data_IF_473840979421
#
_entry.id   IF_473840979421
#
_cell.length_a   1.000
_cell.length_b   1.000
_cell.length_c   1.000
_cell.angle_alpha   90.00
_cell.angle_beta   90.00
_cell.angle_gamma   90.00
#
_symmetry.space_group_name_H-M   'P 1'
#
loop_
_entity.id
_entity.type
_entity.pdbx_description
1 polymer ?
#
# COMPACT_ATOMS: atom_id res chain seq x y z
N UNK A 1 -13.12 26.00 46.42
CA UNK A 1 -13.39 25.24 44.94
C UNK A 1 -12.57 25.36 43.75
N UNK A 2 -12.40 26.86 43.21
CA UNK A 2 -11.65 27.02 41.95
C UNK A 2 -10.64 26.70 42.34
N UNK A 3 -9.14 26.69 43.31
CA UNK A 3 -8.17 25.79 43.05
C UNK A 3 -8.17 24.38 42.93
N UNK A 4 -9.59 23.76 43.68
CA UNK A 4 -9.75 21.96 43.79
C UNK A 4 -9.85 21.84 41.84
N UNK A 5 -10.51 22.60 41.35
CA UNK A 5 -11.36 22.68 40.24
C UNK A 5 -9.34 22.75 39.09
N UNK A 6 -9.27 23.14 39.33
CA UNK A 6 -7.75 23.73 38.85
C UNK A 6 -7.07 22.77 38.44
N UNK A 7 -6.64 22.21 40.16
CA UNK A 7 -5.49 21.04 40.17
C UNK A 7 -6.22 19.91 39.72
N UNK A 8 -7.43 19.57 39.26
CA UNK A 8 -8.01 18.30 38.82
C UNK A 8 -7.79 18.65 37.31
N UNK A 9 -8.29 19.76 36.31
CA UNK A 9 -7.78 19.97 35.30
C UNK A 9 -6.32 20.06 34.97
N UNK A 10 -5.58 20.51 35.69
CA UNK A 10 -3.90 20.57 35.21
C UNK A 10 -3.96 19.06 35.36
N UNK A 11 -4.28 18.18 36.61
CA UNK A 11 -4.11 16.84 36.92
C UNK A 11 -4.44 16.17 35.47
N UNK A 12 -5.36 15.93 34.90
CA UNK A 12 -6.20 15.60 33.75
C UNK A 12 -5.27 16.03 32.37
N UNK A 13 -4.77 17.56 32.43
CA UNK A 13 -3.74 17.81 31.30
C UNK A 13 -2.20 17.45 31.39
N UNK A 14 -2.17 16.75 32.98
CA UNK A 14 -0.78 15.95 32.78
C UNK A 14 -1.06 14.65 32.14
N UNK A 15 -2.07 13.88 32.51
CA UNK A 15 -2.15 12.52 32.22
C UNK A 15 -2.56 12.70 30.92
N UNK A 16 -3.84 13.20 30.48
CA UNK A 16 -3.86 13.12 29.08
C UNK A 16 -2.69 13.41 28.06
N UNK A 17 -2.25 14.58 28.21
CA UNK A 17 -1.00 14.94 27.58
C UNK A 17 0.63 14.28 27.52
N UNK A 18 0.48 13.61 28.48
CA UNK A 18 1.77 12.47 28.85
C UNK A 18 1.54 11.49 27.47
N UNK A 19 0.37 10.94 27.77
CA UNK A 19 0.04 9.57 26.41
C UNK A 19 0.81 9.97 25.28
N UNK A 20 0.64 11.62 24.53
CA UNK A 20 1.23 12.05 23.32
C UNK A 20 2.71 12.29 23.15
N UNK A 21 3.48 11.88 24.19
CA UNK A 21 4.71 11.73 24.37
C UNK A 21 5.29 10.71 24.28
N UNK A 22 4.84 9.21 24.62
CA UNK A 22 5.04 8.19 24.69
C UNK A 22 6.17 7.87 23.95
N UNK A 23 6.89 7.12 23.57
CA UNK A 23 7.42 6.69 22.25
C UNK A 23 6.47 5.31 21.62
N UNK A 24 6.62 5.74 20.32
CA UNK A 24 5.35 5.07 19.65
C UNK A 24 5.29 3.16 20.23
N UNK A 25 6.46 3.08 19.83
CA UNK A 25 6.90 1.91 20.47
C UNK A 25 5.89 0.84 21.43
N UNK A 26 5.89 1.74 22.45
CA UNK A 26 4.88 1.17 23.55
C UNK A 26 3.28 0.90 23.02
N UNK A 27 2.86 1.71 21.93
CA UNK A 27 1.50 0.93 21.60
C UNK A 27 1.65 0.10 20.51
N UNK A 28 2.46 0.33 19.43
CA UNK A 28 2.46 -0.81 18.52
C UNK A 28 2.86 -2.09 19.29
N UNK A 29 4.00 -2.27 19.55
CA UNK A 29 4.11 -3.34 20.23
C UNK A 29 3.13 -4.30 21.14
N UNK A 30 2.07 -3.28 21.85
CA UNK A 30 0.94 -3.87 22.63
C UNK A 30 0.20 -4.48 21.66
N UNK A 31 -0.44 -3.74 20.49
CA UNK A 31 -1.36 -3.82 19.26
C UNK A 31 -0.57 -5.23 18.68
N UNK A 32 0.17 -5.44 18.23
CA UNK A 32 1.32 -6.30 17.49
C UNK A 32 0.83 -8.03 17.81
N UNK A 33 0.62 -7.87 18.94
CA UNK A 33 1.02 -8.71 20.20
C UNK A 33 -0.46 -9.56 20.02
N UNK A 34 -1.44 -9.18 19.60
CA UNK A 34 -2.99 -9.45 19.85
C UNK A 34 -3.36 -9.38 18.09
N UNK A 35 -2.73 -9.67 16.80
CA UNK A 35 -2.88 -9.25 15.66
C UNK A 35 -2.06 -10.93 15.47
N UNK A 36 -2.74 -11.54 14.50
CA UNK A 36 -2.49 -13.05 13.93
C UNK A 36 -1.87 -12.61 12.59
N UNK A 37 -0.49 -11.34 12.31
CA UNK A 37 -0.18 -10.75 11.43
C UNK A 37 1.42 -10.91 11.16
N UNK A 38 1.91 -11.24 10.37
CA UNK A 38 3.75 -11.41 10.78
C UNK A 38 4.01 -9.82 10.27
N UNK A 39 4.08 -8.79 10.74
CA UNK A 39 4.73 -7.45 10.65
C UNK A 39 6.37 -7.69 11.59
N UNK A 40 6.89 -7.55 10.96
CA UNK A 40 8.49 -7.00 11.86
C UNK A 40 9.20 -5.55 10.96
N UNK A 41 9.64 -5.27 12.35
CA UNK A 41 10.69 -4.39 11.96
C UNK A 41 11.87 -4.22 12.82
N UNK A 42 13.26 -3.11 12.35
CA UNK A 42 14.11 -3.00 13.20
C UNK A 42 14.19 -2.17 14.09
N UNK A 43 13.50 -1.25 13.49
CA UNK A 43 13.64 0.21 14.49
C UNK A 43 12.15 1.10 13.70
N UNK A 44 11.88 1.50 15.53
CA UNK A 44 10.54 2.29 15.29
C UNK A 44 10.96 3.59 16.12
N UNK A 45 10.73 5.09 15.68
CA UNK A 45 11.51 5.93 16.73
C UNK A 45 10.07 6.71 16.66
N UNK A 46 9.77 7.76 17.42
CA UNK A 46 8.93 8.78 17.20
C UNK A 46 7.58 8.92 18.59
N UNK A 47 6.66 9.38 18.03
CA UNK A 47 5.18 9.35 18.88
C UNK A 47 4.24 9.23 17.74
N UNK A 48 3.05 9.09 18.24
CA UNK A 48 1.84 8.77 17.77
C UNK A 48 1.16 10.11 16.92
N UNK A 49 2.10 10.98 16.89
CA UNK A 49 1.76 12.24 15.71
C UNK A 49 2.73 11.96 14.58
N UNK A 50 3.94 11.75 14.79
CA UNK A 50 4.91 11.24 13.80
C UNK A 50 6.12 10.52 13.97
N UNK A 51 6.94 9.95 13.29
CA UNK A 51 8.17 8.96 13.43
C UNK A 51 8.52 8.48 12.26
N UNK A 52 9.60 7.70 12.31
CA UNK A 52 10.06 6.91 11.29
C UNK A 52 9.83 5.28 11.63
N UNK A 53 9.80 4.39 10.53
CA UNK A 53 9.81 2.89 10.76
C UNK A 53 10.67 2.10 9.67
N UNK A 54 11.92 1.55 10.05
CA UNK A 54 13.07 1.35 9.41
C UNK A 54 13.15 -0.22 9.51
N UNK A 55 12.97 -0.75 8.39
CA UNK A 55 13.53 -2.47 7.94
C UNK A 55 11.95 -2.92 8.10
N UNK A 56 10.85 -2.04 7.69
CA UNK A 56 9.41 -2.56 7.86
C UNK A 56 9.30 -3.98 6.86
N UNK A 57 8.77 -5.12 7.55
CA UNK A 57 8.67 -6.40 6.94
C UNK A 57 6.72 -6.56 7.16
N UNK A 58 6.39 -7.61 5.74
CA UNK A 58 5.69 -7.74 6.20
C UNK A 58 5.44 -9.40 5.01
N UNK A 59 5.01 -10.84 6.15
CA UNK A 59 5.00 -11.83 5.72
C UNK A 59 6.47 -12.20 4.98
N UNK A 60 7.48 -11.94 5.50
CA UNK A 60 8.89 -11.88 5.74
C UNK A 60 9.35 -11.18 4.41
N UNK A 61 8.70 -10.54 3.77
CA UNK A 61 8.58 -9.67 2.49
C UNK A 61 9.01 -7.79 2.98
N UNK A 62 10.61 -7.78 2.50
CA UNK A 62 10.86 -6.61 3.11
C UNK A 62 9.82 -5.34 1.85
N UNK A 63 9.09 -4.56 3.27
CA UNK A 63 8.38 -3.23 2.30
C UNK A 63 9.29 -1.92 2.08
N UNK A 64 9.60 -1.95 3.23
CA UNK A 64 10.64 -0.48 3.53
C UNK A 64 10.74 0.20 4.19
N UNK A 65 11.49 2.17 4.22
CA UNK A 65 11.44 2.27 5.30
C UNK A 65 10.78 3.52 4.93
N UNK A 66 9.57 4.04 6.32
CA UNK A 66 8.99 4.55 6.31
C UNK A 66 9.04 6.02 7.81
N UNK A 67 8.96 7.41 6.93
CA UNK A 67 8.20 8.46 7.57
C UNK A 67 6.74 8.21 8.00
N UNK A 68 6.24 8.66 9.11
CA UNK A 68 5.04 9.25 8.67
C UNK A 68 4.20 10.10 10.00
N UNK A 69 3.14 10.78 9.57
CA UNK A 69 2.95 11.58 10.10
C UNK A 69 1.21 11.43 10.22
N UNK A 70 0.75 11.45 11.42
CA UNK A 70 -0.66 11.40 11.94
C UNK A 70 -1.56 12.54 12.19
N UNK A 71 -2.60 12.56 11.62
CA UNK A 71 -3.61 13.67 12.10
C UNK A 71 -4.82 13.41 12.52
N UNK A 72 -5.28 13.84 13.84
CA UNK A 72 -6.40 13.23 14.52
C UNK A 72 -7.57 14.64 14.40
N UNK A 73 -8.81 14.16 14.14
CA UNK A 73 -9.84 14.94 13.85
C UNK A 73 -11.34 14.23 14.90
N UNK A 74 -12.20 14.93 14.74
CA UNK A 74 -13.27 14.39 15.52
C UNK A 74 -13.73 13.28 14.64
N UNK A 75 -13.73 13.56 13.18
CA UNK A 75 -14.19 12.63 11.96
C UNK A 75 -13.25 11.48 11.95
N UNK A 76 -12.35 11.59 11.68
CA UNK A 76 -11.27 10.89 11.23
C UNK A 76 -9.55 10.78 11.97
N UNK A 77 -9.00 9.27 11.90
CA UNK A 77 -7.71 9.52 12.12
C UNK A 77 -7.26 9.00 10.78
N UNK A 78 -5.75 9.95 10.20
CA UNK A 78 -5.39 9.71 9.28
C UNK A 78 -3.68 9.69 9.32
N UNK A 79 -3.12 8.52 8.53
CA UNK A 79 -1.79 8.82 8.86
C UNK A 79 -0.59 8.93 7.18
N UNK A 80 -0.51 9.84 7.27
CA UNK A 80 0.14 10.14 5.74
C UNK A 80 1.43 9.76 5.89
N UNK A 81 2.14 8.65 5.05
CA UNK A 81 3.30 7.76 4.93
C UNK A 81 4.16 8.02 3.91
N UNK A 82 5.49 8.17 3.90
CA UNK A 82 6.34 8.58 2.42
C UNK A 82 7.69 7.72 2.85
N UNK A 83 8.11 6.80 2.08
CA UNK A 83 9.07 5.82 1.48
C UNK A 83 10.65 7.13 1.80
N UNK A 84 11.46 6.68 2.87
CA UNK A 84 12.90 6.94 2.63
C UNK A 84 13.94 6.55 2.32
N UNK A 85 13.88 5.12 1.51
CA UNK A 85 14.83 4.51 0.52
C UNK A 85 14.56 5.06 -0.62
N UNK A 86 14.92 4.10 -1.49
CA UNK A 86 15.12 3.93 -3.35
C UNK A 86 13.20 3.35 -3.66
N UNK A 87 12.33 2.88 -2.79
CA UNK A 87 11.52 2.15 -3.00
C UNK A 87 10.26 3.21 -3.65
N UNK A 88 9.91 4.76 -3.39
CA UNK A 88 8.92 6.01 -3.71
C UNK A 88 7.43 5.00 -3.74
N UNK A 89 7.53 4.73 -2.56
CA UNK A 89 6.09 4.07 -1.70
C UNK A 89 5.50 5.45 -0.50
N UNK A 90 4.70 6.12 -1.55
CA UNK A 90 3.68 6.96 -0.44
C UNK A 90 2.60 6.69 -0.90
N UNK A 91 1.44 7.60 0.70
CA UNK A 91 0.00 7.62 0.39
C UNK A 91 -0.30 7.93 1.93
N UNK A 92 -1.60 7.93 1.91
CA UNK A 92 -2.30 8.11 3.43
C UNK A 92 -3.61 7.16 3.94
N UNK A 93 -3.33 7.11 4.69
CA UNK A 93 -4.42 5.74 5.54
C UNK A 93 -5.13 6.40 6.39
N UNK A 94 -6.89 6.77 5.97
CA UNK A 94 -8.02 6.77 6.67
C UNK A 94 -8.74 5.73 7.36
N UNK A 95 -8.89 6.35 8.55
CA UNK A 95 -9.95 5.39 9.12
C UNK A 95 -11.17 6.64 9.78
N UNK A 96 -12.30 6.17 9.63
CA UNK A 96 -13.28 7.21 9.83
C UNK A 96 -13.78 6.65 11.45
N UNK A 97 -14.16 7.66 12.19
CA UNK A 97 -14.23 7.34 13.61
C UNK A 97 -15.99 7.74 14.07
N UNK A 98 -16.73 8.37 12.98
CA UNK A 98 -18.14 8.35 13.18
C UNK A 98 -18.79 7.13 13.04
N UNK A 99 -18.39 6.08 12.71
CA UNK A 99 -18.97 4.64 12.92
C UNK A 99 -18.01 3.79 13.58
N UNK A 100 -18.12 3.88 15.19
CA UNK A 100 -17.37 3.32 16.11
C UNK A 100 -17.87 1.59 15.56
N UNK A 101 -19.08 0.91 15.47
CA UNK A 101 -18.96 -0.48 15.35
C UNK A 101 -18.04 -0.95 13.77
N UNK A 102 -17.65 0.40 12.94
CA UNK A 102 -17.16 -0.45 11.97
C UNK A 102 -15.71 -0.08 12.26
N UNK A 103 -15.30 -1.06 12.86
CA UNK A 103 -13.68 -1.69 13.06
C UNK A 103 -13.36 -2.22 12.05
N UNK A 104 -13.20 -2.44 10.98
CA UNK A 104 -12.79 -3.43 10.13
C UNK A 104 -12.47 -2.31 8.57
N UNK A 105 -13.24 -1.33 8.62
CA UNK A 105 -13.10 -0.36 7.31
C UNK A 105 -11.94 0.71 7.17
N UNK A 106 -10.96 0.54 6.49
CA UNK A 106 -9.56 1.44 6.16
C UNK A 106 -10.20 1.54 4.83
N UNK A 107 -9.54 3.32 4.53
CA UNK A 107 -9.87 3.43 3.61
C UNK A 107 -8.13 3.96 3.62
N UNK A 108 -7.45 3.73 2.16
CA UNK A 108 -6.06 4.36 1.57
C UNK A 108 -6.17 5.22 0.75
N UNK A 109 -5.67 6.40 0.61
CA UNK A 109 -5.70 7.54 -0.79
C UNK A 109 -4.63 8.15 -0.98
N UNK A 110 -4.44 8.16 -2.23
CA UNK A 110 -3.39 9.26 -2.63
C UNK A 110 -1.94 8.45 -3.08
N UNK A 111 -2.67 6.73 -3.26
CA UNK A 111 -1.32 5.79 -2.94
C UNK A 111 -0.72 5.90 -4.16
N UNK A 112 0.78 5.76 -3.85
CA UNK A 112 1.86 5.98 -5.02
C UNK A 112 3.05 5.01 -5.30
N UNK A 113 3.19 3.86 -5.51
CA UNK A 113 4.44 2.98 -5.67
C UNK A 113 4.95 2.84 -7.29
N UNK A 114 6.25 3.49 -7.48
CA UNK A 114 7.01 3.30 -7.93
C UNK A 114 7.99 2.46 -7.75
N UNK A 115 8.22 1.00 -9.21
CA UNK A 115 9.77 0.48 -9.36
C UNK A 115 10.08 0.21 -10.64
N UNK A 116 11.43 0.27 -10.97
CA UNK A 116 11.58 -0.44 -11.95
C UNK A 116 12.82 -2.14 -11.82
N UNK A 117 12.13 -3.26 -12.83
CA UNK A 117 12.06 -4.70 -12.84
C UNK A 117 12.72 -4.58 -14.47
N UNK A 118 13.84 -5.69 -13.64
CA UNK A 118 14.12 -6.46 -14.98
C UNK A 118 14.04 -7.59 -15.11
N UNK A 119 13.74 -8.30 -16.00
CA UNK A 119 13.75 -9.70 -16.14
C UNK A 119 14.55 -10.34 -17.29
N UNK A 120 14.73 -11.22 -16.95
CA UNK A 120 15.51 -12.06 -18.55
C UNK A 120 14.78 -11.69 -19.94
N UNK A 121 13.40 -11.27 -20.13
CA UNK A 121 12.79 -11.83 -21.18
C UNK A 121 12.63 -9.95 -21.65
N UNK A 122 12.66 -8.99 -20.48
CA UNK A 122 12.34 -7.78 -20.72
C UNK A 122 12.83 -7.01 -19.63
N UNK A 123 14.34 -5.93 -20.09
CA UNK A 123 14.69 -5.17 -19.03
C UNK A 123 14.31 -3.61 -19.43
N UNK A 124 14.47 -3.58 -18.03
CA UNK A 124 14.42 -1.45 -17.29
C UNK A 124 12.53 -1.82 -17.98
N UNK A 125 11.97 -2.41 -16.96
CA UNK A 125 9.87 -2.27 -17.24
C UNK A 125 10.08 -1.40 -15.70
N UNK A 126 9.91 -0.46 -15.98
CA UNK A 126 9.41 1.15 -15.29
C UNK A 126 7.66 0.62 -15.41
N UNK A 127 7.72 0.24 -13.68
CA UNK A 127 6.05 0.48 -12.85
C UNK A 127 5.66 1.59 -12.39
N UNK A 128 4.45 1.86 -12.76
CA UNK A 128 3.94 3.12 -11.56
C UNK A 128 2.34 2.92 -11.27
N UNK A 129 2.44 2.72 -9.97
CA UNK A 129 1.04 2.20 -9.58
C UNK A 129 0.52 3.38 -8.95
N UNK A 130 -0.42 3.91 -9.23
CA UNK A 130 -1.36 5.19 -8.44
C UNK A 130 -2.59 4.70 -8.70
N UNK A 131 -3.20 4.91 -6.90
CA UNK A 131 -4.14 4.34 -6.35
C UNK A 131 -4.93 5.66 -5.70
N UNK A 132 -5.70 6.28 -6.23
CA UNK A 132 -6.91 7.11 -5.70
C UNK A 132 -7.43 7.02 -4.83
N UNK A 133 -8.18 5.58 -4.19
CA UNK A 133 -9.03 5.63 -3.51
C UNK A 133 -8.87 4.10 -3.29
N UNK A 134 -8.37 3.28 -2.50
CA UNK A 134 -8.61 1.73 -1.90
C UNK A 134 -9.60 1.68 -0.62
N UNK A 135 -10.86 0.93 -0.25
CA UNK A 135 -11.27 0.58 0.76
C UNK A 135 -10.83 -0.96 1.00
N UNK A 136 -10.38 -0.68 1.62
CA UNK A 136 -10.32 -2.13 2.81
C UNK A 136 -11.23 -2.42 3.65
N UNK A 137 -12.12 -3.43 3.56
CA UNK A 137 -12.75 -3.97 4.30
C UNK A 137 -13.07 -5.43 5.31
N UNK A 138 -12.45 -5.35 6.50
CA UNK A 138 -12.22 -6.44 6.99
C UNK A 138 -11.62 -7.16 6.60
N UNK A 139 -9.76 -6.58 6.02
CA UNK A 139 -8.67 -7.35 5.87
C UNK A 139 -8.90 -7.41 4.07
N UNK A 140 -10.22 -7.44 3.38
CA UNK A 140 -10.40 -7.77 1.85
C UNK A 140 -10.37 -6.41 1.12
N UNK A 141 -9.83 -6.58 0.28
CA UNK A 141 -10.18 -4.76 -1.19
C UNK A 141 -11.42 -5.38 -1.02
N UNK A 142 -12.69 -4.29 -0.82
CA UNK A 142 -13.44 -4.12 -1.46
C UNK A 142 -13.90 -2.98 -2.26
N UNK A 143 -13.25 -1.90 -2.55
CA UNK A 143 -12.82 -1.21 -3.91
C UNK A 143 -11.55 -0.62 -4.28
N UNK A 144 -11.18 -0.03 -5.44
CA UNK A 144 -10.15 0.22 -5.60
C UNK A 144 -10.59 0.81 -7.11
N UNK A 145 -10.19 2.17 -6.88
CA UNK A 145 -9.60 3.39 -7.74
C UNK A 145 -8.39 3.38 -8.20
N UNK A 146 -7.98 3.09 -9.45
CA UNK A 146 -6.62 3.92 -9.51
C UNK A 146 -5.76 2.59 -11.02
N UNK A 147 -4.51 3.55 -11.23
CA UNK A 147 -4.22 2.92 -12.54
C UNK A 147 -2.61 2.36 -12.62
N UNK A 148 -2.12 1.59 -12.87
CA UNK A 148 -1.24 0.92 -12.98
C UNK A 148 -0.61 0.99 -14.27
N UNK A 149 0.83 2.05 -14.60
CA UNK A 149 1.17 2.02 -15.93
C UNK A 149 2.38 0.97 -15.73
N UNK A 150 3.03 0.56 -17.14
CA UNK A 150 4.14 -0.59 -17.06
C UNK A 150 4.30 0.04 -18.45
N UNK A 151 5.82 0.44 -18.38
CA UNK A 151 6.50 0.82 -19.32
C UNK A 151 8.37 0.46 -19.43
N UNK A 152 8.28 0.06 -20.89
CA UNK A 152 9.62 -0.44 -20.88
C UNK A 152 10.12 0.24 -22.49
N UNK A 153 11.47 0.09 -23.09
CA UNK A 153 12.07 0.29 -24.39
C UNK A 153 11.88 -1.08 -25.19
N UNK A 154 11.62 -2.04 -24.50
CA UNK A 154 11.37 -3.44 -24.88
C UNK A 154 9.93 -3.43 -25.35
N UNK A 155 8.58 -2.56 -24.82
CA UNK A 155 7.59 -2.95 -24.77
C UNK A 155 7.19 -1.98 -26.07
N UNK A 156 6.24 -2.00 -27.13
CA UNK A 156 5.88 -1.60 -28.38
C UNK A 156 5.07 -0.07 -28.20
N UNK A 157 4.79 -0.47 -26.34
CA UNK A 157 3.93 0.81 -26.24
C UNK A 157 3.70 0.90 -24.57
N UNK A 158 3.31 2.05 -24.01
CA UNK A 158 2.93 1.97 -22.39
C UNK A 158 1.80 1.13 -22.43
N UNK A 159 1.53 0.28 -21.60
CA UNK A 159 0.26 -0.21 -21.07
C UNK A 159 -0.32 0.66 -19.85
N UNK A 160 -1.59 0.27 -19.97
CA UNK A 160 -2.64 0.90 -18.94
C UNK A 160 -2.75 0.34 -17.87
N UNK A 161 -3.14 -0.05 -16.73
CA UNK A 161 -4.07 -1.12 -16.32
C UNK A 161 -5.15 -0.06 -15.42
N UNK A 162 -6.12 -1.00 -15.53
CA UNK A 162 -7.52 -0.87 -14.72
C UNK A 162 -7.50 -1.52 -13.64
N UNK A 163 -7.30 -1.36 -12.22
CA UNK A 163 -7.43 -2.50 -10.91
C UNK A 163 -9.03 -2.01 -10.89
N UNK A 164 -8.84 -3.59 -10.06
CA UNK A 164 -10.16 -4.05 -9.82
C UNK A 164 -9.77 -5.23 -8.36
N UNK A 165 -10.96 -5.29 -7.09
CA UNK A 165 -11.14 -5.33 -6.35
C UNK A 165 -11.67 -7.17 -7.02
N UNK A 166 -11.43 -8.44 -6.57
CA UNK A 166 -12.24 -9.61 -6.74
C UNK A 166 -12.09 -10.76 -5.43
N UNK A 167 -13.10 -11.54 -5.29
CA UNK A 167 -13.50 -12.81 -3.80
C UNK A 167 -12.62 -12.81 -3.75
N UNK A 168 -11.83 -13.18 -2.56
CA UNK A 168 -10.90 -14.15 -1.79
C UNK A 168 -9.40 -13.31 -1.75
N UNK A 169 -10.02 -12.18 -1.59
CA UNK A 169 -8.46 -10.46 -1.36
C UNK A 169 -7.98 -10.75 -2.58
N UNK A 170 -8.36 -10.69 -3.93
CA UNK A 170 -7.56 -11.00 -5.55
C UNK A 170 -7.64 -9.31 -5.80
N UNK A 171 -6.48 -8.97 -6.41
CA UNK A 171 -6.50 -7.43 -6.87
C UNK A 171 -6.28 -8.17 -8.61
N UNK A 172 -6.55 -7.63 -9.27
CA UNK A 172 -6.29 -7.92 -10.75
C UNK A 172 -6.06 -6.50 -11.26
N UNK A 173 -5.49 -6.41 -12.84
CA UNK A 173 -5.19 -5.19 -13.72
C UNK A 173 -5.23 -5.82 -14.83
N UNK A 174 -6.64 -5.15 -15.58
CA UNK A 174 -6.61 -5.06 -16.64
C UNK A 174 -5.64 -4.83 -17.63
N UNK A 175 -5.20 -5.19 -18.46
CA UNK A 175 -3.91 -4.09 -19.42
C UNK A 175 -3.96 -3.89 -20.39
N UNK A 176 -4.44 -2.68 -21.03
CA UNK A 176 -4.73 -1.45 -21.93
C UNK A 176 -3.58 -1.26 -23.27
N UNK A 177 -4.13 -0.74 -23.95
CA UNK A 177 -2.90 0.75 -24.84
C UNK A 177 -3.35 1.31 -24.92
N UNK A 178 -2.67 2.50 -25.83
CA UNK A 178 -3.43 3.82 -25.86
C UNK A 178 -4.82 3.39 -27.01
N UNK A 179 -4.88 2.50 -27.77
CA UNK A 179 -6.02 2.52 -28.24
C UNK A 179 -7.18 1.54 -27.66
N UNK A 180 -7.63 1.49 -26.09
CA UNK A 180 -8.06 0.63 -25.56
C UNK A 180 -8.22 -0.73 -25.82
N UNK A 181 -6.97 -1.61 -26.58
CA UNK A 181 -7.18 -2.69 -26.48
C UNK A 181 -6.95 -3.09 -25.71
N UNK A 182 -7.49 -4.20 -25.24
CA UNK A 182 -7.18 -5.46 -24.31
C UNK A 182 -5.67 -6.13 -24.82
N UNK A 183 -4.77 -6.14 -23.58
CA UNK A 183 -3.51 -6.71 -24.23
C UNK A 183 -2.88 -7.80 -22.72
N UNK A 184 -3.60 -7.88 -22.05
CA UNK A 184 -3.29 -8.63 -20.79
C UNK A 184 -3.94 -7.96 -19.87
N UNK A 185 -3.61 -9.35 -18.64
CA UNK A 185 -3.76 -8.92 -17.66
C UNK A 185 -2.45 -9.28 -15.87
N UNK A 186 -2.77 -8.85 -14.87
CA UNK A 186 -1.93 -9.23 -13.69
C UNK A 186 -2.96 -9.24 -12.62
N UNK A 187 -2.79 -10.01 -11.74
CA UNK A 187 -3.36 -10.26 -11.01
C UNK A 187 -2.85 -11.11 -9.62
N UNK A 188 -2.75 -10.13 -8.72
CA UNK A 188 -2.33 -10.59 -7.25
C UNK A 188 -3.45 -10.87 -6.27
N UNK A 189 -3.19 -12.42 -5.96
CA UNK A 189 -3.61 -13.69 -4.90
C UNK A 189 -3.13 -14.78 -4.07
N UNK A 190 -2.71 -14.62 -2.69
CA UNK A 190 -2.08 -15.81 -2.20
C UNK A 190 -0.28 -15.27 -1.80
N UNK A 191 -0.25 -14.21 -2.00
CA UNK A 191 1.42 -13.79 -1.96
C UNK A 191 1.81 -14.11 -3.81
N UNK A 192 0.94 -14.68 -5.23
CA UNK A 192 1.43 -14.65 -5.92
C UNK A 192 0.68 -13.21 -6.73
N UNK A 193 2.17 -13.02 -7.82
CA UNK A 193 1.61 -12.10 -9.03
C UNK A 193 1.63 -13.13 -10.35
N UNK A 194 0.25 -13.43 -10.70
CA UNK A 194 0.25 -13.87 -12.02
C UNK A 194 0.31 -12.62 -13.10
N UNK A 195 1.10 -12.64 -13.91
CA UNK A 195 1.41 -12.13 -15.20
C UNK A 195 1.00 -12.64 -16.81
N UNK A 196 -0.05 -12.20 -17.33
CA UNK A 196 -0.35 -12.69 -18.53
C UNK A 196 -0.94 -11.52 -19.49
N UNK A 197 0.58 -11.77 -20.50
CA UNK A 197 0.72 -10.64 -21.58
C UNK A 197 0.32 -10.85 -22.94
N UNK A 198 0.17 -9.93 -23.73
CA UNK A 198 0.00 -10.70 -25.47
C UNK A 198 1.21 -10.10 -26.09
N UNK A 199 1.56 -11.60 -26.50
CA UNK A 199 2.82 -11.23 -27.49
C UNK A 199 2.85 -10.21 -28.25
N UNK A 200 2.04 -10.03 -28.80
CA UNK A 200 1.93 -8.38 -30.21
C UNK A 200 2.41 -7.18 -28.91
N UNK A 201 2.65 -7.15 -27.76
CA UNK A 201 3.10 -6.58 -27.28
C UNK A 201 4.92 -6.37 -26.87
N UNK A 202 5.58 -7.38 -27.19
CA UNK A 202 6.78 -8.00 -27.28
C UNK A 202 7.42 -7.24 -28.82
N UNK A 203 8.38 -6.68 -29.05
CA UNK A 203 8.83 -6.30 -30.31
C UNK A 203 9.26 -7.87 -31.01
N UNK A 204 9.59 -8.66 -30.84
CA UNK A 204 10.40 -10.12 -31.07
C UNK A 204 8.92 -10.76 -32.02
N UNK A 205 8.84 -10.73 -33.70
CA UNK A 205 8.34 -11.23 -34.23
C UNK A 205 8.44 -12.99 -33.98
N UNK A 206 9.61 -13.22 -33.78
CA UNK A 206 9.67 -14.94 -33.38
C UNK A 206 8.43 -15.07 -32.46
N UNK A 207 8.46 -14.47 -31.23
CA UNK A 207 7.73 -14.98 -29.88
C UNK A 207 6.13 -14.62 -30.53
N UNK A 208 5.81 -13.96 -31.58
CA UNK A 208 4.51 -13.31 -31.64
C UNK A 208 3.93 -14.21 -32.48
N UNK A 209 4.69 -15.44 -33.44
CA UNK A 209 4.62 -16.26 -34.42
C UNK A 209 4.67 -17.49 -33.79
N UNK A 210 4.85 -17.50 -32.41
CA UNK A 210 5.12 -19.02 -31.24
C UNK A 210 3.79 -19.19 -30.32
N UNK A 211 3.43 -17.78 -29.84
CA UNK A 211 2.10 -17.66 -29.01
C UNK A 211 1.49 -16.72 -28.95
N UNK A 212 0.34 -16.42 -28.68
CA UNK A 212 -0.51 -15.30 -28.59
C UNK A 212 -0.05 -14.69 -27.51
N UNK A 213 0.07 -15.38 -26.04
CA UNK A 213 0.64 -14.83 -24.57
C UNK A 213 1.36 -15.47 -24.18
N UNK A 214 2.58 -14.69 -23.34
CA UNK A 214 3.45 -14.95 -22.30
C UNK A 214 2.57 -15.23 -21.21
N UNK A 215 2.60 -16.07 -20.08
CA UNK A 215 2.43 -15.87 -18.63
C UNK A 215 3.23 -16.45 -18.19
N UNK A 216 3.86 -15.69 -16.58
CA UNK A 216 4.33 -16.15 -15.91
C UNK A 216 4.04 -16.09 -14.19
N UNK A 217 4.37 -16.60 -13.43
CA UNK A 217 3.94 -16.37 -11.63
C UNK A 217 5.34 -15.51 -11.42
N UNK A 218 5.50 -14.77 -10.09
CA UNK A 218 6.55 -14.43 -9.39
C UNK A 218 5.46 -14.66 -8.24
N UNK A 219 6.32 -15.71 -7.47
CA UNK A 219 5.98 -15.83 -5.72
C UNK A 219 7.10 -14.90 -5.25
N UNK A 220 6.52 -14.04 -4.25
CA UNK A 220 6.85 -12.90 -3.51
C UNK A 220 7.46 -13.34 -1.41
#
# INVERSE_FOLDING_TARGET
MGKFFLTLLLMFMLLFGSLFFIPINFFVSSIMKNLDVDIEYSYLEGNIFSGKILDLYYDNNFIGDFNYKNQFTFNDISANFYSIDEKNIAGTVVKDLHNITDIGTIVLKDFSASSVVSTDLIKYVDLDLNVQELEIKNFECAYINGNLKISSQEINEELIGELACFEGNTISAELFNKRMKELGNITYSDSQIQVRISTKTIPDRRVQLLMDYVSFTIDL
#
